data_IF_084921335278
#
_entry.id   IF_084921335278
#
_cell.length_a   1.000
_cell.length_b   1.000
_cell.length_c   1.000
_cell.angle_alpha   90.00
_cell.angle_beta   90.00
_cell.angle_gamma   90.00
#
_symmetry.space_group_name_H-M   'P 1'
#
loop_
_entity.id
_entity.type
_entity.pdbx_description
1 polymer ?
#
# COMPACT_ATOMS: atom_id res chain seq x y z
N UNK A 1 55.05 35.03 -6.56
CA UNK A 1 53.74 36.37 -7.06
C UNK A 1 53.05 35.25 -7.12
N UNK A 2 52.33 34.85 -5.63
CA UNK A 2 51.32 34.15 -5.67
C UNK A 2 49.85 35.02 -5.10
N UNK A 3 48.58 35.23 -6.01
CA UNK A 3 47.60 35.92 -5.79
C UNK A 3 46.88 35.27 -5.16
N UNK A 4 46.49 36.28 -4.18
CA UNK A 4 45.63 35.43 -3.02
C UNK A 4 44.11 35.82 -3.53
N UNK A 5 43.68 35.34 -3.10
CA UNK A 5 41.77 34.41 -3.24
C UNK A 5 41.18 34.77 -2.33
N UNK A 6 40.99 36.36 -1.84
CA UNK A 6 39.91 36.97 -1.18
C UNK A 6 38.88 35.89 -0.82
N UNK A 7 38.24 35.06 0.26
CA UNK A 7 37.07 34.44 1.06
C UNK A 7 36.36 35.80 0.71
N UNK A 8 35.06 35.98 0.21
CA UNK A 8 34.26 36.64 0.10
C UNK A 8 33.09 36.05 1.08
N UNK A 9 32.41 35.82 1.57
CA UNK A 9 31.41 35.20 2.29
C UNK A 9 30.06 35.36 1.41
N UNK A 10 29.75 34.62 0.46
CA UNK A 10 28.32 34.92 -0.73
C UNK A 10 26.91 34.76 1.00
N UNK A 11 27.30 36.13 0.99
CA UNK A 11 25.93 36.63 1.41
C UNK A 11 24.55 36.45 0.61
N UNK A 12 24.07 35.26 1.02
CA UNK A 12 22.52 34.69 0.03
C UNK A 12 21.83 35.59 0.85
N UNK A 13 21.94 36.48 0.41
CA UNK A 13 20.20 37.54 0.82
C UNK A 13 19.39 37.31 -0.50
N UNK A 14 19.18 35.72 -0.33
CA UNK A 14 18.05 35.62 -0.65
C UNK A 14 16.69 36.47 -0.37
N UNK A 15 16.23 37.34 -0.96
CA UNK A 15 15.15 38.12 -1.16
C UNK A 15 13.55 37.28 -1.54
N UNK A 16 13.18 37.33 0.16
CA UNK A 16 11.80 36.22 0.36
C UNK A 16 11.33 36.21 -0.65
N UNK A 17 10.80 37.28 -1.82
CA UNK A 17 10.13 36.91 -3.38
C UNK A 17 10.98 36.07 -4.05
N UNK A 18 12.28 35.62 -3.82
CA UNK A 18 12.70 35.09 -5.18
C UNK A 18 12.69 33.62 -4.85
N UNK A 19 12.60 33.22 -3.35
CA UNK A 19 12.38 31.64 -3.14
C UNK A 19 10.87 31.24 -2.74
N UNK A 20 10.06 32.33 -3.27
CA UNK A 20 8.48 31.46 -2.93
C UNK A 20 8.25 31.09 -4.54
N UNK A 21 8.85 32.00 -5.31
CA UNK A 21 8.46 31.97 -6.55
C UNK A 21 9.61 30.56 -7.21
N UNK A 22 10.66 30.67 -6.84
CA UNK A 22 11.47 29.38 -7.30
C UNK A 22 10.67 28.13 -6.55
N UNK A 23 10.66 28.24 -5.50
CA UNK A 23 10.26 26.42 -5.21
C UNK A 23 8.91 26.43 -5.93
N UNK A 24 8.17 27.06 -5.86
CA UNK A 24 6.61 27.07 -6.65
C UNK A 24 6.67 26.49 -8.16
N UNK A 25 7.31 27.14 -8.94
CA UNK A 25 7.62 26.61 -10.17
C UNK A 25 8.14 25.53 -10.74
N UNK A 26 9.37 25.32 -9.97
CA UNK A 26 10.38 23.38 -10.18
C UNK A 26 8.98 22.31 -9.64
N UNK A 27 8.69 22.74 -8.44
CA UNK A 27 7.96 21.85 -7.25
C UNK A 27 7.02 21.13 -8.38
N UNK A 28 6.32 22.10 -8.62
CA UNK A 28 5.12 21.93 -10.03
C UNK A 28 5.14 20.77 -10.94
N UNK A 29 6.47 21.44 -11.34
CA UNK A 29 6.83 20.64 -13.02
C UNK A 29 7.28 19.46 -12.73
N UNK A 30 7.99 19.40 -11.89
CA UNK A 30 8.13 17.79 -11.47
C UNK A 30 7.65 16.77 -11.00
N UNK A 31 6.33 17.15 -10.22
CA UNK A 31 5.63 16.15 -9.95
C UNK A 31 4.39 15.80 -10.34
N UNK A 32 3.64 15.51 -11.45
CA UNK A 32 2.43 15.11 -11.93
C UNK A 32 2.13 14.42 -10.81
N UNK A 33 2.14 13.68 -9.77
CA UNK A 33 1.56 13.06 -9.37
C UNK A 33 2.17 12.45 -7.87
N UNK A 34 2.98 13.32 -7.31
CA UNK A 34 3.75 13.39 -6.48
C UNK A 34 3.03 14.00 -4.99
N UNK A 35 3.50 13.36 -4.18
CA UNK A 35 2.72 14.65 -2.74
C UNK A 35 4.16 15.58 -2.30
N UNK A 36 3.94 16.26 -2.59
CA UNK A 36 4.37 18.03 -2.60
C UNK A 36 4.43 18.48 -1.25
N UNK A 37 3.74 18.05 -0.27
CA UNK A 37 3.86 17.91 1.04
C UNK A 37 4.66 17.30 2.24
N UNK A 38 5.13 16.01 1.55
CA UNK A 38 6.43 14.99 1.29
C UNK A 38 7.58 16.43 1.06
N UNK A 39 7.84 16.60 -0.17
CA UNK A 39 8.87 17.66 -0.76
C UNK A 39 8.80 18.78 -0.18
N UNK A 40 8.21 19.36 0.25
CA UNK A 40 8.13 20.39 1.50
C UNK A 40 8.52 20.12 2.88
N UNK A 41 8.28 18.89 2.93
CA UNK A 41 8.69 18.42 4.73
C UNK A 41 9.96 18.53 4.80
N UNK A 42 10.59 17.57 3.36
CA UNK A 42 12.09 17.19 3.46
C UNK A 42 12.48 18.65 3.19
N UNK A 43 12.24 19.39 2.42
CA UNK A 43 13.06 20.92 2.69
C UNK A 43 13.10 21.60 4.00
N UNK A 44 12.14 21.20 4.57
CA UNK A 44 11.99 21.94 6.05
C UNK A 44 12.84 20.88 6.87
N UNK A 45 12.93 19.85 6.79
CA UNK A 45 13.45 18.93 7.40
C UNK A 45 15.23 19.05 7.44
N UNK A 46 15.56 19.01 6.38
CA UNK A 46 17.12 19.62 5.66
C UNK A 46 17.57 20.97 6.22
N UNK A 47 16.49 22.03 5.73
CA UNK A 47 16.64 23.15 6.24
C UNK A 47 17.66 23.52 8.14
N UNK A 48 16.52 22.42 8.81
CA UNK A 48 16.29 22.49 9.91
C UNK A 48 17.97 21.76 10.36
N UNK A 49 18.02 20.73 9.99
CA UNK A 49 19.63 20.20 9.84
C UNK A 49 20.55 21.21 9.43
N UNK A 50 20.66 22.50 8.76
CA UNK A 50 21.44 23.07 8.19
C UNK A 50 21.87 24.54 9.49
N UNK A 51 20.72 24.40 10.13
CA UNK A 51 20.54 25.67 11.35
C UNK A 51 21.04 25.12 12.38
N UNK A 52 20.73 23.60 12.83
CA UNK A 52 21.64 22.98 13.88
C UNK A 52 22.94 22.85 13.75
N UNK A 53 23.64 22.92 12.70
CA UNK A 53 25.28 23.10 11.91
C UNK A 53 25.71 24.61 12.51
N UNK A 54 24.73 25.33 12.25
CA UNK A 54 25.05 26.92 11.90
C UNK A 54 23.78 27.84 12.32
N UNK A 55 23.67 28.67 13.89
CA UNK A 55 22.86 28.57 14.09
C UNK A 55 22.02 30.10 14.20
N UNK A 56 23.35 31.22 12.81
CA UNK A 56 23.09 32.63 12.60
C UNK A 56 21.99 31.97 11.03
N UNK A 57 21.93 31.22 10.77
CA UNK A 57 20.62 31.11 9.53
C UNK A 57 18.83 31.03 10.31
N UNK A 58 18.56 31.17 9.32
CA UNK A 58 17.08 31.14 9.25
C UNK A 58 16.54 30.35 8.42
N UNK A 59 15.72 29.14 8.88
CA UNK A 59 14.69 28.50 7.62
C UNK A 59 14.00 28.94 7.02
N UNK A 60 14.26 29.55 5.30
CA UNK A 60 13.04 29.98 5.12
C UNK A 60 12.03 29.25 4.12
N UNK A 61 11.79 28.00 4.39
CA UNK A 61 11.31 26.79 4.22
C UNK A 61 10.10 26.58 5.16
N UNK A 62 9.96 27.57 6.46
CA UNK A 62 9.24 27.28 7.67
C UNK A 62 7.94 27.69 6.94
N UNK A 63 7.73 29.22 6.45
CA UNK A 63 6.67 29.89 6.26
C UNK A 63 6.04 29.42 5.09
N UNK A 64 6.22 27.96 3.99
CA UNK A 64 5.74 27.85 3.19
C UNK A 64 4.41 27.09 3.19
N UNK A 65 3.67 27.18 3.12
CA UNK A 65 2.16 26.32 3.12
C UNK A 65 1.73 25.90 2.03
N UNK A 66 1.50 24.83 1.99
CA UNK A 66 0.98 24.49 0.41
C UNK A 66 0.01 24.00 0.75
N UNK A 67 -1.32 23.80 0.11
CA UNK A 67 -2.77 23.63 0.40
C UNK A 67 -2.72 22.65 -0.58
N UNK A 68 -3.31 21.34 -0.66
CA UNK A 68 -3.99 20.85 -1.31
C UNK A 68 -5.27 21.48 -1.89
N UNK A 69 -5.64 21.29 -2.86
CA UNK A 69 -7.17 21.27 -3.13
C UNK A 69 -7.62 19.89 -2.57
N UNK A 70 -8.34 19.43 -2.06
CA UNK A 70 -8.77 18.26 -1.58
C UNK A 70 -9.47 17.46 -2.68
N UNK A 71 -9.06 16.52 -2.82
CA UNK A 71 -9.45 16.19 -3.70
C UNK A 71 -10.34 14.83 -3.07
N UNK A 72 -11.95 15.02 -2.95
CA UNK A 72 -12.76 14.23 -2.19
C UNK A 72 -12.48 13.05 -3.11
N UNK A 73 -12.40 11.71 -2.88
CA UNK A 73 -12.62 10.45 -3.36
C UNK A 73 -14.19 10.41 -3.32
N UNK A 74 -14.78 10.21 -4.63
CA UNK A 74 -16.17 9.21 -4.87
C UNK A 74 -16.59 8.46 -3.35
N UNK A 75 -16.69 8.49 -2.50
CA UNK A 75 -17.29 7.38 -1.75
C UNK A 75 -19.06 7.05 -2.15
N UNK A 76 -19.53 5.86 -1.90
CA UNK A 76 -20.40 4.88 -1.91
C UNK A 76 -21.12 4.90 -3.79
N UNK A 77 -19.37 4.34 -4.32
CA UNK A 77 -20.10 4.53 -5.77
C UNK A 77 -20.50 2.88 -6.01
N UNK A 78 -20.98 2.15 -5.01
CA UNK A 78 -21.63 0.71 -5.43
C UNK A 78 -22.75 0.59 -4.08
N UNK A 79 -23.83 0.34 -4.73
CA UNK A 79 -24.55 -0.02 -3.53
C UNK A 79 -25.15 -1.76 -3.60
N UNK A 80 -25.10 -2.24 -2.25
CA UNK A 80 -25.06 -3.56 -2.28
C UNK A 80 -25.48 -4.46 -3.08
N UNK A 81 -26.69 -4.29 -3.34
CA UNK A 81 -26.96 -4.89 -4.81
C UNK A 81 -26.32 -5.62 -6.01
N UNK A 82 -25.25 -3.79 -6.00
CA UNK A 82 -24.38 -3.84 -7.37
C UNK A 82 -23.23 -4.53 -7.05
N UNK A 83 -22.96 -4.79 -5.46
CA UNK A 83 -21.80 -5.45 -5.33
C UNK A 83 -22.30 -6.95 -5.76
N UNK A 84 -23.71 -7.44 -5.26
CA UNK A 84 -23.73 -9.16 -5.24
C UNK A 84 -23.78 -9.36 -6.60
N UNK A 85 -24.22 -8.22 -7.95
CA UNK A 85 -24.47 -8.26 -8.93
C UNK A 85 -23.09 -8.41 -9.65
N UNK A 86 -22.00 -7.43 -9.25
CA UNK A 86 -20.65 -7.76 -9.58
C UNK A 86 -19.84 -8.81 -9.31
N UNK A 87 -20.25 -9.14 -7.54
CA UNK A 87 -19.98 -10.63 -7.42
C UNK A 87 -20.24 -12.11 -8.74
N UNK A 88 -21.54 -12.12 -8.77
CA UNK A 88 -22.43 -13.06 -9.89
C UNK A 88 -21.79 -13.08 -11.19
N UNK A 89 -21.38 -11.59 -11.78
CA UNK A 89 -21.08 -11.65 -13.10
C UNK A 89 -19.95 -11.73 -13.18
N UNK A 90 -18.70 -12.42 -12.46
CA UNK A 90 -17.47 -12.93 -12.80
C UNK A 90 -17.33 -14.46 -13.01
N UNK A 91 -17.29 -14.45 -14.22
CA UNK A 91 -17.08 -15.92 -14.89
C UNK A 91 -16.43 -16.91 -14.06
N UNK A 92 -16.65 -17.91 -14.24
CA UNK A 92 -15.46 -19.00 -13.14
C UNK A 92 -15.43 -20.43 -14.17
N UNK A 93 -14.97 -19.40 -15.55
CA UNK A 93 -14.41 -20.57 -16.54
C UNK A 93 -12.93 -21.17 -16.26
N UNK A 94 -11.83 -20.24 -16.07
CA UNK A 94 -10.10 -20.63 -15.36
C UNK A 94 -10.12 -20.59 -14.19
N UNK A 95 -9.07 -21.28 -13.84
CA UNK A 95 -8.23 -21.59 -12.37
C UNK A 95 -8.26 -19.90 -11.94
N UNK A 96 -7.57 -18.86 -12.52
CA UNK A 96 -7.29 -17.85 -12.13
C UNK A 96 -8.53 -17.19 -12.33
N UNK A 97 -9.52 -16.86 -12.92
CA UNK A 97 -10.86 -16.10 -12.60
C UNK A 97 -11.31 -17.04 -11.46
N UNK A 98 -11.65 -18.16 -11.02
CA UNK A 98 -11.84 -18.55 -9.94
C UNK A 98 -11.68 -17.93 -8.66
N UNK A 99 -10.28 -18.29 -8.72
CA UNK A 99 -9.47 -17.59 -7.19
C UNK A 99 -9.41 -15.83 -7.34
N UNK A 100 -9.51 -15.35 -8.36
CA UNK A 100 -10.29 -13.69 -8.69
C UNK A 100 -11.66 -13.46 -7.85
N UNK A 101 -12.75 -14.48 -8.40
CA UNK A 101 -13.62 -14.54 -7.78
C UNK A 101 -13.98 -14.43 -6.43
N UNK A 102 -13.33 -15.28 -5.83
CA UNK A 102 -12.83 -15.79 -4.12
C UNK A 102 -12.32 -14.08 -3.60
N UNK A 103 -10.75 -13.96 -4.37
CA UNK A 103 -10.88 -12.73 -3.64
C UNK A 103 -11.73 -11.58 -3.46
N UNK A 104 -12.53 -11.31 -4.51
CA UNK A 104 -13.73 -10.58 -4.88
C UNK A 104 -14.47 -10.83 -3.70
N UNK A 105 -15.39 -11.82 -3.46
CA UNK A 105 -15.96 -12.60 -2.44
C UNK A 105 -15.29 -12.06 -0.92
N UNK A 106 -14.50 -11.92 -0.69
CA UNK A 106 -13.65 -11.69 0.62
C UNK A 106 -13.43 -10.35 0.35
N UNK A 107 -13.07 -9.83 -0.32
CA UNK A 107 -12.96 -7.93 0.04
C UNK A 107 -15.10 -6.99 -0.08
N UNK A 108 -15.46 -7.94 -1.39
CA UNK A 108 -16.86 -6.99 -1.18
C UNK A 108 -17.35 -7.58 0.30
N UNK A 109 -17.67 -8.72 0.91
CA UNK A 109 -17.88 -8.81 1.82
C UNK A 109 -17.76 -8.78 3.39
N UNK A 110 -16.33 -9.07 3.41
CA UNK A 110 -15.52 -8.76 4.75
C UNK A 110 -14.69 -7.49 5.10
N UNK A 111 -14.29 -6.78 3.68
CA UNK A 111 -13.73 -5.18 3.79
C UNK A 111 -12.30 -5.49 3.51
N UNK A 112 -11.63 -6.64 4.24
CA UNK A 112 -10.43 -6.77 4.56
C UNK A 112 -8.91 -6.15 3.68
N UNK A 113 -8.25 -5.60 4.33
CA UNK A 113 -6.96 -5.26 3.88
C UNK A 113 -6.03 -5.74 2.92
N UNK A 114 -5.48 -5.59 1.73
CA UNK A 114 -4.63 -6.47 1.10
C UNK A 114 -3.67 -7.10 1.61
N UNK A 115 -3.32 -6.26 2.86
CA UNK A 115 -2.42 -6.79 3.33
C UNK A 115 -2.63 -8.04 4.42
N UNK A 116 -3.71 -8.19 5.08
CA UNK A 116 -4.51 -9.33 5.58
C UNK A 116 -5.10 -10.11 4.30
N UNK A 117 -5.03 -9.86 3.54
CA UNK A 117 -5.90 -10.91 2.72
C UNK A 117 -4.56 -11.50 2.27
N UNK A 118 -3.24 -11.22 2.05
CA UNK A 118 -1.88 -12.00 1.78
C UNK A 118 -1.37 -12.68 2.72
N UNK A 119 -1.63 -12.30 3.99
CA UNK A 119 -1.51 -13.42 5.09
C UNK A 119 -2.90 -14.14 5.31
N UNK A 120 -4.17 -14.07 4.70
CA UNK A 120 -4.98 -15.30 5.45
C UNK A 120 -4.73 -16.45 4.80
N UNK A 121 -5.06 -17.71 5.58
CA UNK A 121 -4.91 -19.27 5.32
C UNK A 121 -5.90 -19.84 5.28
N UNK A 122 -5.87 -20.53 4.53
CA UNK A 122 -6.94 -21.88 4.34
C UNK A 122 -7.71 -22.35 5.73
N UNK A 123 -6.79 -22.67 6.98
CA UNK A 123 -7.09 -22.78 8.16
C UNK A 123 -7.89 -21.91 8.74
N UNK A 124 -7.32 -20.27 8.20
CA UNK A 124 -8.52 -19.40 9.20
C UNK A 124 -9.83 -19.53 8.84
N UNK A 125 -10.11 -20.36 7.74
CA UNK A 125 -12.03 -20.35 7.48
C UNK A 125 -12.55 -21.15 8.15
N UNK A 126 -13.41 -20.79 8.64
CA UNK A 126 -13.99 -22.34 9.85
C UNK A 126 -15.37 -22.34 9.18
N UNK A 127 -15.52 -22.83 8.34
CA UNK A 127 -16.96 -23.16 7.23
C UNK A 127 -18.09 -23.98 8.33
N UNK A 128 -17.79 -24.91 9.32
CA UNK A 128 -18.78 -25.21 10.02
C UNK A 128 -19.22 -24.08 11.20
N UNK A 129 -18.80 -23.05 11.35
CA UNK A 129 -18.81 -21.59 11.88
C UNK A 129 -19.60 -20.79 11.40
N UNK A 130 -19.40 -21.10 9.78
CA UNK A 130 -19.63 -19.45 8.94
C UNK A 130 -18.49 -18.63 9.70
N UNK A 131 -17.85 -18.56 9.92
CA UNK A 131 -16.53 -17.63 10.50
C UNK A 131 -15.48 -17.78 10.07
N UNK A 132 -14.62 -16.55 9.39
CA UNK A 132 -13.06 -16.35 9.18
C UNK A 132 -12.50 -15.28 10.38
N UNK A 133 -11.13 -16.26 10.78
CA UNK A 133 -10.47 -15.68 11.59
C UNK A 133 -9.52 -14.43 11.22
N UNK A 134 -9.44 -13.30 11.34
CA UNK A 134 -7.99 -12.58 10.94
C UNK A 134 -7.51 -12.58 11.90
N UNK A 135 -6.01 -12.76 11.60
CA UNK A 135 -4.73 -12.85 12.50
C UNK A 135 -4.05 -11.30 12.66
N UNK A 136 -3.84 -11.26 13.78
CA UNK A 136 -3.07 -9.77 13.62
C UNK A 136 -1.93 -9.86 12.95
N UNK A 137 -2.00 -8.11 12.74
CA UNK A 137 -1.01 -7.94 11.95
C UNK A 137 0.95 -7.22 12.96
N UNK A 138 1.39 -7.39 13.14
CA UNK A 138 2.66 -7.18 13.51
C UNK A 138 2.84 -5.50 13.21
N UNK A 139 2.80 -5.27 14.22
CA UNK A 139 3.26 -3.63 14.19
C UNK A 139 4.64 -3.49 14.16
N UNK A 140 4.87 -2.36 12.88
CA UNK A 140 6.63 -2.22 12.40
C UNK A 140 6.60 -0.40 13.37
N UNK A 141 8.26 -0.10 12.62
CA UNK A 141 8.20 0.65 13.42
C UNK A 141 7.77 2.62 12.72
N UNK A 142 6.65 2.10 11.41
CA UNK A 142 6.26 3.17 10.93
C UNK A 142 4.77 2.77 10.57
N UNK A 143 4.32 1.48 10.95
CA UNK A 143 3.24 1.08 11.11
C UNK A 143 2.21 0.34 12.23
N UNK A 144 1.23 1.54 12.41
CA UNK A 144 0.67 0.31 13.40
C UNK A 144 -0.49 -1.36 13.43
N UNK A 145 0.14 -2.12 13.90
CA UNK A 145 -0.53 -3.56 13.96
C UNK A 145 -2.14 -3.00 13.54
N UNK A 146 -2.57 -4.54 13.19
CA UNK A 146 -4.03 -4.60 13.28
C UNK A 146 -4.34 -5.85 14.51
N UNK A 147 -5.42 -5.48 15.30
CA UNK A 147 -6.24 -6.57 16.15
C UNK A 147 -6.58 -7.91 15.18
N UNK A 148 -6.70 -8.47 16.11
CA UNK A 148 -7.15 -10.50 15.43
C UNK A 148 -8.46 -9.67 15.63
N UNK A 149 -9.37 -10.57 14.62
CA UNK A 149 -10.96 -10.30 14.77
C UNK A 149 -11.62 -11.73 13.47
N UNK A 150 -12.89 -12.12 14.78
CA UNK A 150 -13.38 -12.60 13.70
C UNK A 150 -14.61 -11.89 13.21
N UNK A 151 -14.77 -12.51 11.70
CA UNK A 151 -16.16 -12.19 10.53
C UNK A 151 -16.57 -12.78 10.17
N UNK A 152 -17.87 -12.99 10.11
CA UNK A 152 -18.95 -13.89 9.31
C UNK A 152 -18.92 -14.10 7.93
N UNK A 153 -18.64 -14.92 7.45
CA UNK A 153 -18.95 -15.51 5.98
C UNK A 153 -20.38 -15.39 5.81
N UNK A 154 -20.95 -14.31 4.39
CA UNK A 154 -21.78 -14.80 3.81
C UNK A 154 -22.15 -16.24 3.01
N UNK A 155 -23.11 -16.29 3.16
CA UNK A 155 -23.65 -17.51 2.58
C UNK A 155 -23.55 -18.33 1.13
N UNK A 156 -23.38 -16.85 0.15
CA UNK A 156 -23.47 -16.62 -1.32
C UNK A 156 -22.16 -17.09 -1.62
N UNK A 157 -20.69 -16.90 -0.18
CA UNK A 157 -19.68 -16.89 -1.12
C UNK A 157 -18.85 -18.36 -0.62
N UNK A 158 -19.45 -19.12 0.50
CA UNK A 158 -19.46 -19.91 1.37
C UNK A 158 -18.97 -21.33 0.54
N UNK A 159 -20.06 -21.61 -0.88
CA UNK A 159 -19.91 -22.72 -1.59
C UNK A 159 -18.41 -22.60 -2.77
N UNK A 160 -18.27 -21.11 -3.10
CA UNK A 160 -17.17 -20.70 -3.65
C UNK A 160 -16.07 -20.87 -3.13
N UNK A 161 -15.84 -20.39 -1.89
CA UNK A 161 -14.77 -20.73 -1.14
C UNK A 161 -14.63 -21.68 -0.90
N UNK A 162 -15.48 -23.42 -0.77
CA UNK A 162 -14.81 -24.44 0.02
C UNK A 162 -14.54 -24.71 -1.64
N UNK A 163 -15.40 -25.05 -2.74
CA UNK A 163 -15.18 -25.40 -4.24
C UNK A 163 -13.45 -24.76 -4.57
N UNK A 164 -12.93 -23.68 -4.07
CA UNK A 164 -11.47 -23.44 -4.48
C UNK A 164 -10.97 -23.81 -3.50
N UNK A 165 -10.97 -24.26 -2.97
CA UNK A 165 -10.22 -24.49 -1.28
C UNK A 165 -9.78 -26.34 -1.94
N UNK A 166 -11.05 -27.06 -1.93
CA UNK A 166 -10.53 -28.42 -2.80
C UNK A 166 -10.34 -28.78 -3.89
N UNK A 167 -10.83 -27.95 -4.67
CA UNK A 167 -10.65 -28.07 -6.04
C UNK A 167 -9.76 -27.76 -6.66
N UNK A 168 -9.84 -26.07 -6.51
CA UNK A 168 -9.02 -25.38 -7.44
C UNK A 168 -7.40 -25.12 -6.88
N UNK A 169 -7.51 -25.14 -5.65
CA UNK A 169 -5.90 -24.61 -5.15
C UNK A 169 -4.91 -25.92 -5.08
N UNK A 170 -5.34 -26.55 -4.92
CA UNK A 170 -4.48 -28.00 -5.11
C UNK A 170 -3.51 -27.82 -6.36
N UNK A 171 -4.52 -27.68 -7.34
CA UNK A 171 -4.09 -27.93 -9.34
C UNK A 171 -3.53 -26.33 -9.11
N UNK A 172 -3.55 -25.17 -8.59
CA UNK A 172 -2.86 -23.67 -8.95
C UNK A 172 -1.52 -24.15 -8.08
N UNK A 173 -1.15 -25.21 -7.09
CA UNK A 173 0.19 -25.48 -6.02
C UNK A 173 0.70 -26.43 -7.37
N UNK A 174 -0.01 -27.20 -7.77
CA UNK A 174 0.74 -28.17 -8.54
C UNK A 174 1.45 -27.68 -9.80
N UNK A 175 0.86 -26.60 -10.42
CA UNK A 175 1.12 -26.05 -11.51
C UNK A 175 2.16 -25.30 -11.38
N UNK A 176 2.30 -24.32 -10.76
CA UNK A 176 3.17 -23.15 -9.90
C UNK A 176 4.84 -24.07 -10.13
N UNK A 177 4.39 -25.48 -9.05
CA UNK A 177 5.99 -26.39 -9.11
C UNK A 177 6.57 -26.93 -10.37
N UNK A 178 5.23 -26.68 -11.46
CA UNK A 178 5.92 -27.69 -12.97
C UNK A 178 6.74 -26.33 -13.61
N UNK A 179 6.09 -24.87 -13.35
CA UNK A 179 6.60 -24.16 -14.54
C UNK A 179 7.78 -23.22 -14.00
N UNK A 180 9.04 -23.45 -12.86
CA UNK A 180 9.45 -22.48 -11.86
C UNK A 180 11.08 -22.50 -12.94
N UNK A 181 11.32 -21.84 -14.04
CA UNK A 181 12.31 -21.46 -14.24
C UNK A 181 13.50 -20.55 -13.00
N UNK A 182 14.86 -21.12 -13.21
CA UNK A 182 15.53 -20.64 -12.27
C UNK A 182 15.72 -20.96 -10.97
N UNK A 183 16.27 -20.41 -9.71
CA UNK A 183 16.65 -20.60 -9.09
C UNK A 183 15.31 -20.95 -7.77
N UNK A 184 15.49 -22.11 -7.67
CA UNK A 184 14.41 -22.90 -6.40
C UNK A 184 14.22 -22.33 -4.93
N UNK A 185 13.16 -21.56 -4.68
CA UNK A 185 12.71 -21.26 -3.40
C UNK A 185 13.45 -22.23 -2.28
N UNK A 186 13.48 -21.25 -1.27
CA UNK A 186 13.87 -22.13 -0.35
C UNK A 186 12.63 -22.69 0.20
N UNK A 187 13.12 -24.29 1.00
CA UNK A 187 11.77 -24.95 1.86
C UNK A 187 10.39 -24.06 2.14
N UNK A 188 11.87 -23.32 3.05
CA UNK A 188 10.53 -22.29 4.29
C UNK A 188 9.87 -21.29 3.51
N UNK A 189 9.99 -20.95 2.64
CA UNK A 189 9.48 -19.85 1.83
C UNK A 189 8.61 -20.82 1.15
N UNK A 190 8.59 -21.61 0.50
CA UNK A 190 7.63 -22.87 -0.25
C UNK A 190 6.50 -22.87 0.33
N UNK A 191 7.01 -23.69 2.13
CA UNK A 191 6.09 -24.11 2.89
C UNK A 191 5.16 -22.75 3.51
N UNK A 192 5.60 -21.58 3.87
CA UNK A 192 4.91 -19.88 3.95
C UNK A 192 4.32 -20.01 2.93
N UNK A 193 4.22 -19.72 1.52
CA UNK A 193 3.76 -19.53 0.54
C UNK A 193 2.33 -20.52 0.12
N UNK A 194 2.83 -21.97 0.24
CA UNK A 194 1.77 -23.18 0.25
C UNK A 194 0.91 -22.97 1.48
N UNK A 195 0.56 -22.32 2.75
CA UNK A 195 -0.25 -21.97 3.57
C UNK A 195 -1.06 -20.47 3.23
N UNK A 196 -0.92 -19.70 2.47
CA UNK A 196 -1.80 -19.08 1.99
C UNK A 196 -2.91 -19.65 1.15
N UNK A 197 -3.85 -18.85 1.62
CA UNK A 197 -5.43 -19.04 0.99
C UNK A 197 -5.28 -19.12 -0.03
N UNK A 198 -4.69 -17.77 -0.39
CA UNK A 198 -4.70 -17.26 -1.76
C UNK A 198 -3.53 -16.96 -2.52
N UNK A 199 -3.24 -18.00 -3.37
CA UNK A 199 -1.51 -17.86 -4.34
C UNK A 199 -1.43 -17.06 -5.20
#
# INVERSE_FOLDING_TARGET
MFFAVANAPLVVTALSESSESFFFTETYALNKGGDYKMVSNLVRVYGQTLISNNPDLSNPAKSIRIKNPSHRMAHDLLNREELDALYKSVESNDVRNIRNKVILGILIFQGISTGELHRLRANDILFRKGTMLIRESPASQWKKGSNARELELEALQIIDLIDYIDNFRPRILGDRYRHLPGRKPNIENLFRKSDQLLL
#
